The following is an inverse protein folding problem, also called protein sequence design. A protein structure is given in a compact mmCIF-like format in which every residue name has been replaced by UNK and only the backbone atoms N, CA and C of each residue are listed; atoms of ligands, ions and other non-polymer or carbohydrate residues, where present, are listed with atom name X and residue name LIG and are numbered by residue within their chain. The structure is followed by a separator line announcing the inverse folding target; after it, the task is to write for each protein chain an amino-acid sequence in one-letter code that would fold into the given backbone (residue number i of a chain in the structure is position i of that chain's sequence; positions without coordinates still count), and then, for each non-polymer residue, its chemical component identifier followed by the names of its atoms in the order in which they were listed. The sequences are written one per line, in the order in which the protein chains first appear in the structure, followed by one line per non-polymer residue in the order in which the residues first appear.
data_IF_391685800217
#
_entry.id   IF_391685800217
#
_cell.length_a   1.000
_cell.length_b   1.000
_cell.length_c   1.000
_cell.angle_alpha   90.00
_cell.angle_beta   90.00
_cell.angle_gamma   90.00
#
_symmetry.space_group_name_H-M   'P 1'
#
loop_
_entity.id
_entity.type
_entity.pdbx_description
1 polymer ?
#
# COMPACT_ATOMS: atom_id res chain seq x y z
N UNK A 1 20.04 2.22 1.41
CA UNK A 1 18.61 3.06 1.05
C UNK A 1 18.60 2.45 -0.35
N UNK A 2 19.51 2.16 -1.27
CA UNK A 2 19.61 1.68 -2.54
C UNK A 2 19.38 0.12 -2.26
N UNK A 3 19.59 -0.72 -1.04
CA UNK A 3 19.18 -1.98 -0.77
C UNK A 3 17.42 -2.50 -0.72
N UNK A 4 16.98 -1.23 -0.05
CA UNK A 4 15.98 -1.37 0.32
C UNK A 4 14.91 -0.75 -1.19
N UNK A 5 15.40 0.10 -1.64
CA UNK A 5 14.76 0.32 -2.49
C UNK A 5 14.17 -0.84 -4.15
N UNK A 6 15.78 -1.57 -3.67
CA UNK A 6 16.27 -3.28 -4.35
C UNK A 6 15.01 -3.93 -4.22
N UNK A 7 14.92 -4.37 -2.93
CA UNK A 7 14.28 -5.05 -2.30
C UNK A 7 12.64 -4.84 -2.52
N UNK A 8 12.27 -3.42 -2.91
CA UNK A 8 10.77 -3.02 -3.19
C UNK A 8 10.70 -3.61 -4.52
N UNK A 9 11.86 -3.67 -5.46
CA UNK A 9 11.73 -3.61 -6.74
C UNK A 9 11.91 -5.30 -7.15
N UNK A 10 12.13 -6.09 -6.32
CA UNK A 10 12.32 -7.71 -5.99
C UNK A 10 10.58 -7.71 -5.86
N UNK A 11 9.80 -6.91 -4.96
CA UNK A 11 8.24 -7.49 -4.98
C UNK A 11 7.34 -7.34 -6.35
N UNK A 12 7.79 -6.29 -7.10
CA UNK A 12 6.99 -6.27 -8.10
C UNK A 12 7.75 -7.27 -9.28
N UNK A 13 9.03 -7.42 -9.39
CA UNK A 13 9.07 -8.26 -9.98
C UNK A 13 8.63 -9.87 -9.61
N UNK A 14 8.71 -10.32 -8.21
CA UNK A 14 7.63 -11.13 -8.29
C UNK A 14 6.18 -11.16 -8.44
N UNK A 15 5.81 -10.11 -8.64
CA UNK A 15 4.49 -9.87 -9.00
C UNK A 15 4.32 -9.83 -10.53
N UNK A 16 5.09 -9.66 -10.97
CA UNK A 16 5.06 -9.88 -12.22
C UNK A 16 5.59 -11.14 -13.07
N UNK A 17 5.74 -12.16 -12.26
CA UNK A 17 5.90 -13.66 -12.35
C UNK A 17 4.78 -14.15 -11.69
N UNK A 18 3.86 -13.73 -11.74
CA UNK A 18 2.39 -14.55 -10.57
C UNK A 18 3.12 -14.75 -9.61
N UNK A 19 3.94 -14.25 -8.27
CA UNK A 19 3.98 -14.72 -7.28
C UNK A 19 4.00 -13.76 -6.57
N UNK A 20 2.52 -13.74 -5.55
CA UNK A 20 2.41 -12.84 -4.32
C UNK A 20 3.57 -12.84 -3.25
N UNK A 21 4.47 -11.72 -3.37
CA UNK A 21 5.22 -11.66 -2.09
C UNK A 21 5.00 -10.56 -1.29
N UNK A 22 5.73 -10.19 0.08
CA UNK A 22 5.41 -9.33 1.01
C UNK A 22 6.82 -9.40 1.60
N UNK A 23 7.51 -8.17 2.02
CA UNK A 23 8.71 -8.34 3.10
C UNK A 23 8.16 -7.78 4.31
N UNK A 24 8.70 -8.37 5.30
CA UNK A 24 8.05 -8.43 7.04
C UNK A 24 9.30 -8.19 8.08
N UNK A 25 8.98 -7.23 8.75
CA UNK A 25 9.91 -6.93 9.64
C UNK A 25 9.19 -6.92 11.12
N UNK A 26 10.10 -7.02 11.93
CA UNK A 26 8.76 -6.24 13.36
C UNK A 26 8.70 -4.91 13.24
N UNK A 27 7.02 -4.92 13.61
CA UNK A 27 6.14 -3.66 13.37
C UNK A 27 6.35 -3.27 11.91
N UNK A 28 6.62 -3.95 11.06
CA UNK A 28 6.46 -3.36 9.20
C UNK A 28 5.90 -4.62 8.22
N UNK A 29 4.91 -4.33 7.45
CA UNK A 29 5.06 -5.19 6.07
C UNK A 29 4.56 -4.82 5.52
N UNK A 30 5.06 -4.75 3.99
CA UNK A 30 5.07 -3.72 2.79
C UNK A 30 4.88 -5.07 1.44
N UNK A 31 4.23 -4.79 0.83
CA UNK A 31 3.51 -5.86 -0.29
C UNK A 31 3.06 -4.56 -1.60
N UNK A 32 3.00 -5.61 -2.68
CA UNK A 32 1.77 -4.49 -3.75
C UNK A 32 0.07 -5.02 -3.80
N UNK A 33 -0.26 -3.96 -4.27
CA UNK A 33 -2.16 -4.06 -4.52
C UNK A 33 -2.21 -3.97 -6.05
N UNK A 34 -2.76 -4.69 -6.40
CA UNK A 34 -3.02 -4.67 -7.93
C UNK A 34 -4.93 -4.66 -7.60
N UNK A 35 -5.33 -5.14 -6.54
CA UNK A 35 -6.96 -5.26 -7.00
C UNK A 35 -7.22 -5.04 -5.53
N UNK A 36 -7.11 -5.62 -4.51
CA UNK A 36 -8.11 -5.83 -3.06
C UNK A 36 -6.89 -5.64 -1.69
N UNK A 37 -7.09 -5.25 -1.16
CA UNK A 37 -6.21 -5.80 0.09
C UNK A 37 -6.44 -4.87 1.64
N UNK A 38 -7.21 -5.92 2.23
CA UNK A 38 -7.89 -5.44 3.53
C UNK A 38 -6.67 -6.07 5.03
N UNK A 39 -6.68 -5.02 5.61
CA UNK A 39 -6.43 -4.39 6.86
C UNK A 39 -7.15 -4.89 7.97
N UNK A 40 -7.14 -5.78 9.43
CA UNK A 40 -8.37 -6.24 10.02
C UNK A 40 -7.16 -6.22 11.43
N UNK A 41 -8.06 -5.84 12.64
CA UNK A 41 -7.00 -5.39 13.30
C UNK A 41 -5.84 -5.05 13.48
N UNK A 42 -6.16 -3.99 12.83
CA UNK A 42 -4.53 -2.45 12.89
C UNK A 42 -4.91 -1.25 12.98
N UNK A 43 -5.60 -0.90 13.56
CA UNK A 43 -6.09 0.64 14.39
C UNK A 43 -5.02 0.96 15.00
N UNK A 44 -4.99 2.30 15.14
CA UNK A 44 -3.35 3.10 15.00
C UNK A 44 -2.25 2.84 14.16
N UNK A 45 -2.31 1.89 13.16
CA UNK A 45 -0.90 1.70 12.67
C UNK A 45 -1.20 2.19 11.13
N UNK A 46 -0.18 3.43 10.96
CA UNK A 46 0.45 3.41 9.85
C UNK A 46 0.12 2.95 8.42
N UNK A 47 -0.67 4.15 7.78
CA UNK A 47 -0.29 3.07 6.43
C UNK A 47 -0.11 4.11 5.34
N UNK A 48 1.07 3.53 4.35
CA UNK A 48 1.41 4.73 3.24
C UNK A 48 1.26 3.60 2.03
N UNK A 49 0.58 4.70 0.90
CA UNK A 49 0.13 3.99 -0.74
C UNK A 49 0.71 4.90 -1.14
N UNK A 50 1.73 4.19 -2.23
CA UNK A 50 2.88 4.48 -3.27
C UNK A 50 2.43 4.05 -4.16
N UNK A 51 2.32 4.30 -5.76
CA UNK A 51 2.07 3.96 -6.93
C UNK A 51 3.68 3.44 -7.31
N UNK A 52 4.04 2.45 -8.01
CA UNK A 52 5.01 1.97 -8.62
C UNK A 52 4.64 2.43 -10.01
N UNK A 53 3.37 2.17 -10.66
CA UNK A 53 3.59 3.05 -11.91
C UNK A 53 2.98 4.78 -11.76
N UNK A 54 3.21 5.51 -12.92
CA UNK A 54 3.22 6.70 -13.50
C UNK A 54 1.59 6.94 -12.40
N UNK A 55 0.47 6.49 -12.77
CA UNK A 55 -0.57 6.86 -12.10
C UNK A 55 -1.28 5.07 -11.74
N UNK A 56 -2.21 4.99 -10.49
CA UNK A 56 -2.79 4.49 -10.09
C UNK A 56 -4.79 4.97 -9.91
N UNK A 57 -4.67 4.62 -10.63
CA UNK A 57 -6.63 5.00 -10.74
C UNK A 57 -7.48 4.04 -9.99
N UNK A 58 -8.58 4.50 -9.60
CA UNK A 58 -9.87 3.79 -9.22
C UNK A 58 -9.40 3.33 -7.82
N UNK A 59 -8.85 4.13 -6.87
CA UNK A 59 -7.91 3.95 -5.66
C UNK A 59 -9.17 4.33 -4.76
N UNK A 60 -9.78 2.87 -4.21
CA UNK A 60 -10.31 3.55 -2.90
C UNK A 60 -9.96 2.73 -1.49
N UNK A 61 -10.17 4.01 -0.66
CA UNK A 61 -9.41 3.49 0.79
C UNK A 61 -10.62 4.14 1.90
N UNK A 62 -10.93 3.24 2.63
CA UNK A 62 -11.60 2.57 4.13
C UNK A 62 -10.94 2.51 5.44
N UNK A 63 -11.70 2.93 6.31
CA UNK A 63 -10.94 2.39 7.34
C UNK A 63 -10.29 3.15 7.93
N UNK A 64 -9.89 4.34 7.05
CA UNK A 64 -8.53 5.41 7.64
C UNK A 64 -8.64 6.42 7.78
N UNK A 65 -7.87 7.31 8.40
CA UNK A 65 -8.28 8.68 8.69
C UNK A 65 -8.22 9.56 7.63
N UNK A 66 -7.86 9.51 6.43
CA UNK A 66 -7.69 10.01 4.78
C UNK A 66 -8.30 8.91 4.10
N UNK A 67 -9.61 9.54 3.89
CA UNK A 67 -10.22 8.19 3.05
C UNK A 67 -10.43 8.74 0.62
N UNK A 68 -10.40 8.14 0.62
CA UNK A 68 -10.19 8.28 -0.88
C UNK A 68 -11.56 7.77 -1.58
N UNK A 69 -12.15 8.29 -2.88
CA UNK A 69 -13.11 7.27 -3.33
C UNK A 69 -12.93 7.68 -4.70
N UNK A 70 -12.42 5.96 -5.49
CA UNK A 70 -12.38 6.24 -6.83
C UNK A 70 -11.45 6.96 -7.19
N UNK A 71 -10.39 7.27 -6.65
CA UNK A 71 -9.76 8.42 -7.09
C UNK A 71 -8.28 7.83 -7.66
N UNK A 72 -7.33 8.93 -8.05
CA UNK A 72 -6.56 8.55 -8.94
C UNK A 72 -4.95 9.31 -8.00
N UNK A 73 -3.99 7.85 -7.86
CA UNK A 73 -2.47 8.55 -7.07
C UNK A 73 -1.33 8.60 -8.01
N UNK A 74 -0.97 9.62 -8.44
CA UNK A 74 0.08 9.64 -9.07
C UNK A 74 1.61 9.96 -8.53
N UNK A 75 2.41 9.08 -8.74
CA UNK A 75 3.54 8.77 -8.43
C UNK A 75 4.54 9.46 -8.05
N UNK A 76 4.91 11.07 -8.59
CA UNK A 76 5.56 12.42 -8.25
C UNK A 76 4.16 13.70 -7.32
N UNK A 77 3.22 13.03 -7.06
CA UNK A 77 2.60 13.77 -6.00
C UNK A 77 2.16 13.41 -4.61
N UNK A 78 3.29 12.45 -4.22
CA UNK A 78 3.46 11.68 -3.11
C UNK A 78 1.98 11.26 -2.30
N UNK A 79 0.69 11.60 -2.85
CA UNK A 79 -0.28 12.16 -2.21
C UNK A 79 -0.39 10.03 -1.94
N UNK A 80 -1.56 10.00 -0.50
CA UNK A 80 -0.94 8.02 -0.10
C UNK A 80 -0.34 7.91 1.09
N UNK A 81 0.52 9.01 1.23
CA UNK A 81 1.50 8.69 2.35
C UNK A 81 1.49 8.66 3.67
N UNK A 82 1.46 8.25 4.93
CA UNK A 82 1.22 8.91 6.17
C UNK A 82 0.01 8.51 6.92
N UNK A 83 -0.84 7.89 6.05
CA UNK A 83 -2.32 7.63 6.95
C UNK A 83 -2.44 6.70 7.82
N UNK A 84 -3.45 6.68 8.47
CA UNK A 84 -3.63 6.06 10.04
C UNK A 84 -5.10 5.36 9.79
N UNK A 85 -4.74 4.15 10.50
CA UNK A 85 -5.88 2.86 10.28
C UNK A 85 -6.75 3.36 11.72
N UNK A 86 -8.27 4.06 11.82
CA UNK A 86 -9.00 4.53 12.35
C UNK A 86 -9.86 2.98 12.69
N UNK A 87 -10.35 2.22 11.98
CA UNK A 87 -11.16 1.48 12.05
C UNK A 87 -10.54 -0.38 12.23
N UNK A 88 -11.17 -1.50 12.44
CA UNK A 88 -10.85 -2.77 12.91
C UNK A 88 -10.86 -3.07 11.48
N UNK A 89 -11.82 -2.66 10.32
CA UNK A 89 -11.64 -3.09 9.10
C UNK A 89 -11.22 -2.16 8.19
N UNK A 90 -9.91 -1.70 7.56
CA UNK A 90 -9.54 -0.66 6.58
C UNK A 90 -9.60 -1.88 4.79
N UNK A 91 -9.69 -0.80 3.94
CA UNK A 91 -9.88 -1.71 2.52
C UNK A 91 -9.34 -0.50 1.74
N UNK A 92 -8.08 -1.16 1.16
CA UNK A 92 -8.07 -0.45 0.04
C UNK A 92 -8.42 -1.07 -1.35
N UNK A 93 -8.79 -0.46 -2.14
CA UNK A 93 -9.00 -1.29 -3.72
C UNK A 93 -7.99 -0.60 -4.56
N UNK A 94 -8.23 -1.24 -5.69
CA UNK A 94 -7.65 -0.24 -6.93
C UNK A 94 -8.00 -1.02 -8.36
N UNK A 95 -8.30 -0.22 -9.32
CA UNK A 95 -9.17 -0.56 -10.42
C UNK A 95 -7.69 -0.85 -11.18
N UNK A 96 -6.99 0.34 -11.52
CA UNK A 96 -5.64 -0.17 -12.44
C UNK A 96 -4.41 0.11 -11.76
N UNK A 97 -3.08 -0.43 -12.46
CA UNK A 97 -2.15 0.18 -11.82
C UNK A 97 -1.33 -1.07 -10.42
N UNK A 98 -0.18 -0.66 -10.15
CA UNK A 98 0.26 -0.92 -8.98
C UNK A 98 0.73 -0.35 -7.72
N UNK A 99 0.05 -0.82 -6.54
CA UNK A 99 0.29 0.27 -5.45
C UNK A 99 1.28 -0.47 -4.62
N UNK A 100 2.10 -0.17 -3.79
CA UNK A 100 2.87 -0.42 -3.21
C UNK A 100 2.37 0.33 -1.64
N UNK A 101 1.91 -1.05 -0.90
CA UNK A 101 1.47 -0.62 0.68
C UNK A 101 2.75 -0.92 2.04
N UNK A 102 2.88 0.22 2.89
CA UNK A 102 3.89 0.13 3.62
C UNK A 102 3.04 0.28 4.72
N UNK A 103 2.68 -1.04 5.83
CA UNK A 103 2.22 -0.33 6.95
C UNK A 103 2.81 -1.34 8.32
N UNK A 104 3.31 0.34 8.87
CA UNK A 104 3.51 0.13 10.36
C UNK A 104 2.92 0.23 11.56
N UNK A 105 3.41 -0.83 11.98
CA UNK A 105 2.39 -0.66 13.62
C UNK A 105 3.53 -0.26 14.53
N UNK A 106 3.61 1.08 15.42
CA UNK A 106 4.02 1.50 15.98
C UNK A 106 3.79 1.00 17.31
N UNK A 107 5.09 0.53 18.30
CA UNK A 107 4.47 -0.81 19.66
C UNK A 107 4.03 0.51 20.56
#
# INVERSE_FOLDING_TARGET
LDQQLANIFLLEYAFRNGTTACIKEPGLEMGIIDREKVFFQKIGAGLSLIPLDEEVTGVTVTGCKYLLESGSLLRYKTRGISNIIEQEKAVVTVEKGLLLYILNQSE
#
